data_IF_595753846120
#
_entry.id   IF_595753846120
#
_cell.length_a   1.000
_cell.length_b   1.000
_cell.length_c   1.000
_cell.angle_alpha   90.00
_cell.angle_beta   90.00
_cell.angle_gamma   90.00
#
_symmetry.space_group_name_H-M   'P 1'
#
loop_
_entity.id
_entity.type
_entity.pdbx_description
1 polymer ?
#
# COMPACT_ATOMS: atom_id res chain seq x y z
N UNK A 1 14.91 53.55 15.12
CA UNK A 1 13.74 52.76 15.69
C UNK A 1 13.40 51.58 15.49
N UNK A 2 13.57 51.38 13.93
CA UNK A 2 12.41 50.75 12.84
C UNK A 2 13.51 49.33 13.17
N UNK A 3 15.06 48.81 13.57
CA UNK A 3 15.85 47.60 13.75
C UNK A 3 15.72 46.96 14.87
N UNK A 4 14.73 47.16 16.19
CA UNK A 4 14.82 46.19 17.06
C UNK A 4 14.07 44.57 16.66
N UNK A 5 14.96 43.48 16.51
CA UNK A 5 14.28 42.02 16.56
C UNK A 5 14.04 41.73 17.26
N UNK A 6 12.37 41.79 17.53
CA UNK A 6 11.06 40.95 17.99
C UNK A 6 11.91 39.85 18.14
N UNK A 7 12.27 39.28 19.11
CA UNK A 7 11.76 37.88 19.70
C UNK A 7 10.38 37.12 19.94
N UNK A 8 10.34 36.11 19.24
CA UNK A 8 8.88 34.73 19.76
C UNK A 8 9.05 34.39 20.92
N UNK A 9 8.45 34.11 22.06
CA UNK A 9 8.44 33.37 23.53
C UNK A 9 9.47 32.26 22.86
N UNK A 10 9.32 31.38 22.39
CA UNK A 10 10.23 29.98 21.66
C UNK A 10 11.56 30.74 21.50
N UNK A 11 11.95 31.58 21.04
CA UNK A 11 13.01 32.01 21.06
C UNK A 11 14.60 32.42 22.03
N UNK A 12 13.34 32.60 23.46
CA UNK A 12 13.98 33.06 24.66
C UNK A 12 13.90 31.20 25.50
N UNK A 13 15.46 31.59 26.37
CA UNK A 13 15.54 30.32 27.05
C UNK A 13 14.00 30.33 28.09
N UNK A 14 13.60 29.15 28.62
CA UNK A 14 12.54 28.71 29.47
C UNK A 14 12.43 29.68 30.65
N UNK A 15 13.77 29.85 31.48
CA UNK A 15 13.68 30.13 32.65
C UNK A 15 13.06 31.88 32.41
N UNK A 16 13.35 32.27 31.04
CA UNK A 16 12.40 33.96 31.08
C UNK A 16 11.37 33.81 30.21
N UNK A 17 10.32 32.63 30.22
CA UNK A 17 9.53 32.44 29.86
C UNK A 17 8.50 32.91 30.75
N UNK A 18 7.75 34.10 30.89
CA UNK A 18 6.32 34.31 31.47
C UNK A 18 5.66 33.77 30.91
N UNK A 19 4.51 32.83 31.70
CA UNK A 19 3.71 32.06 31.04
C UNK A 19 2.51 33.12 31.11
N UNK A 20 2.22 34.09 29.76
CA UNK A 20 1.54 34.85 29.66
C UNK A 20 0.53 34.60 28.16
N UNK A 21 -0.26 35.61 27.87
CA UNK A 21 -1.14 35.75 26.73
C UNK A 21 -0.18 35.23 25.39
N UNK A 22 0.78 35.64 25.88
CA UNK A 22 1.86 35.99 24.42
C UNK A 22 2.19 34.43 23.94
N UNK A 23 2.64 33.78 25.73
CA UNK A 23 3.22 32.27 24.98
C UNK A 23 1.77 31.72 24.24
N UNK A 24 0.06 31.62 24.43
CA UNK A 24 -0.49 31.20 23.82
C UNK A 24 -0.84 31.74 22.80
N UNK A 25 -0.47 32.65 22.23
CA UNK A 25 -1.16 33.21 21.08
C UNK A 25 0.36 32.93 20.30
N UNK A 26 1.32 32.29 20.34
CA UNK A 26 2.47 31.60 19.87
C UNK A 26 2.14 30.48 19.84
N UNK A 27 1.60 29.96 20.75
CA UNK A 27 1.20 28.43 20.33
C UNK A 27 -0.12 28.29 19.16
N UNK A 28 -1.00 28.87 19.28
CA UNK A 28 -2.19 29.10 18.34
C UNK A 28 -1.62 29.42 17.44
N UNK A 29 -0.40 30.50 16.89
CA UNK A 29 0.39 30.38 15.54
C UNK A 29 1.10 29.13 14.85
N UNK A 30 1.93 28.62 15.92
CA UNK A 30 2.53 27.60 15.72
C UNK A 30 1.72 26.19 15.28
N UNK A 31 0.35 25.79 15.81
CA UNK A 31 -0.70 25.26 15.60
C UNK A 31 -1.00 25.64 13.61
N UNK A 32 -1.26 26.57 13.67
CA UNK A 32 -1.62 27.35 12.22
C UNK A 32 -0.71 26.83 10.92
N UNK A 33 0.64 27.19 11.36
CA UNK A 33 1.57 27.00 10.32
C UNK A 33 1.90 25.58 10.16
N UNK A 34 1.50 24.83 11.28
CA UNK A 34 1.84 22.92 11.48
C UNK A 34 0.83 22.44 9.93
N UNK A 35 -0.54 23.43 10.09
CA UNK A 35 -1.39 22.86 9.41
C UNK A 35 -1.40 23.50 8.60
N UNK A 36 -1.00 24.28 8.17
CA UNK A 36 -0.65 25.05 6.82
C UNK A 36 0.76 24.62 5.77
N UNK A 37 1.49 24.07 6.45
CA UNK A 37 2.68 23.13 6.21
C UNK A 37 2.05 22.07 5.72
N UNK A 38 1.51 21.11 6.54
CA UNK A 38 0.81 19.71 5.75
C UNK A 38 -0.50 20.59 4.97
N UNK A 39 -1.39 21.11 4.93
CA UNK A 39 -1.60 21.16 3.39
C UNK A 39 -0.85 21.51 2.19
N UNK A 40 0.04 22.13 2.46
CA UNK A 40 1.15 22.74 1.60
C UNK A 40 2.06 21.60 1.55
N UNK A 41 1.99 20.46 2.08
CA UNK A 41 2.87 19.27 1.68
C UNK A 41 1.87 18.13 0.69
N UNK A 42 0.55 18.28 1.23
CA UNK A 42 -0.47 17.24 0.12
C UNK A 42 -0.47 17.98 -1.36
N UNK A 43 -0.89 18.98 -1.21
CA UNK A 43 -0.81 19.68 -2.25
C UNK A 43 0.41 19.93 -3.52
N UNK A 44 1.58 19.74 -2.92
CA UNK A 44 3.00 19.48 -3.65
C UNK A 44 3.03 18.04 -4.21
N UNK A 45 2.45 17.01 -2.98
CA UNK A 45 2.39 15.56 -3.69
C UNK A 45 1.35 15.45 -4.53
N UNK A 46 0.24 16.20 -4.92
CA UNK A 46 -0.56 15.81 -5.42
C UNK A 46 -0.27 16.30 -7.35
N UNK A 47 0.78 17.07 -7.79
CA UNK A 47 0.99 17.63 -8.53
C UNK A 47 2.30 17.11 -9.42
N UNK A 48 2.63 16.23 -8.46
CA UNK A 48 4.54 16.42 -8.96
C UNK A 48 4.58 14.81 -9.91
N UNK A 49 3.98 15.01 -11.08
CA UNK A 49 4.19 14.07 -11.98
C UNK A 49 5.55 14.28 -13.25
N UNK A 50 6.09 15.43 -13.12
CA UNK A 50 6.89 15.53 -14.40
C UNK A 50 8.06 15.77 -14.02
N UNK A 51 9.04 15.03 -14.59
CA UNK A 51 10.49 14.25 -13.72
C UNK A 51 11.39 15.91 -14.11
N UNK A 52 11.78 17.13 -14.99
CA UNK A 52 12.24 17.99 -14.58
C UNK A 52 11.56 19.27 -13.31
N UNK A 53 10.73 18.75 -13.03
CA UNK A 53 10.07 20.06 -12.29
C UNK A 53 10.24 18.40 -10.71
N UNK A 54 10.89 17.55 -10.76
CA UNK A 54 10.93 16.70 -9.33
C UNK A 54 12.01 17.42 -8.39
N UNK A 55 13.20 17.86 -9.26
CA UNK A 55 14.18 18.30 -8.32
C UNK A 55 13.96 19.67 -7.68
N UNK A 56 12.86 20.40 -8.29
CA UNK A 56 12.93 21.46 -7.21
C UNK A 56 11.69 21.32 -6.20
N UNK A 57 10.44 20.25 -6.75
CA UNK A 57 9.51 20.30 -6.35
C UNK A 57 9.82 19.23 -4.93
N UNK A 58 11.05 18.83 -5.17
CA UNK A 58 11.75 17.85 -3.76
C UNK A 58 12.25 19.05 -2.73
N UNK A 59 13.02 20.04 -3.20
CA UNK A 59 13.56 20.72 -2.73
C UNK A 59 12.67 21.90 -1.81
N UNK A 60 11.01 22.04 -2.36
CA UNK A 60 10.41 22.70 -2.25
C UNK A 60 9.49 22.05 -0.92
N UNK A 61 9.32 20.46 -1.19
CA UNK A 61 8.91 19.43 -0.18
C UNK A 61 9.74 19.65 0.84
N UNK A 62 11.15 19.84 0.98
CA UNK A 62 11.83 18.90 2.28
C UNK A 62 12.07 20.93 2.63
N UNK A 63 11.67 21.99 2.40
CA UNK A 63 11.98 22.96 2.74
C UNK A 63 10.12 23.29 3.68
N UNK A 64 9.19 22.39 3.23
CA UNK A 64 7.94 22.89 3.63
C UNK A 64 7.59 21.82 5.15
N UNK A 65 8.85 20.58 4.42
CA UNK A 65 8.59 19.70 5.97
C UNK A 65 9.58 20.30 7.30
N UNK A 66 10.32 21.17 6.50
CA UNK A 66 11.21 21.84 7.46
C UNK A 66 10.08 22.82 8.57
N UNK A 67 9.75 23.58 8.03
CA UNK A 67 8.60 24.43 8.44
C UNK A 67 7.25 23.47 9.32
N UNK A 68 7.19 22.34 8.82
CA UNK A 68 6.42 21.65 9.49
C UNK A 68 7.27 21.10 10.74
N UNK A 69 8.13 20.79 10.71
CA UNK A 69 8.88 20.14 12.02
C UNK A 69 9.80 21.11 12.78
N UNK A 70 10.35 22.29 12.67
CA UNK A 70 10.26 23.47 13.43
C UNK A 70 8.68 24.24 14.24
N UNK A 71 7.76 23.91 13.57
CA UNK A 71 6.54 24.45 14.45
C UNK A 71 6.34 23.37 15.38
N UNK A 72 6.67 21.85 15.13
CA UNK A 72 6.06 20.72 15.92
C UNK A 72 7.44 21.38 17.14
N UNK A 73 8.56 21.12 16.95
CA UNK A 73 9.62 21.24 18.11
C UNK A 73 9.17 22.79 19.00
N UNK A 74 9.08 23.77 18.43
CA UNK A 74 8.36 24.72 18.82
C UNK A 74 7.29 24.39 20.01
N UNK A 75 6.14 24.13 19.56
CA UNK A 75 5.17 23.57 19.93
C UNK A 75 5.73 22.75 21.11
N UNK A 76 6.42 21.63 21.23
CA UNK A 76 6.76 20.91 22.16
C UNK A 76 7.57 21.94 23.34
N UNK A 77 8.36 22.67 22.84
CA UNK A 77 9.01 23.41 23.99
C UNK A 77 7.99 24.34 24.62
N UNK A 78 7.28 24.27 24.49
CA UNK A 78 6.24 25.76 24.81
C UNK A 78 5.03 24.79 25.55
N UNK A 79 4.57 23.83 24.93
CA UNK A 79 3.74 23.48 26.06
C UNK A 79 3.73 21.35 26.66
N UNK A 80 5.11 20.96 25.81
CA UNK A 80 5.49 19.83 26.16
C UNK A 80 4.57 18.87 25.43
N UNK A 81 4.71 17.50 25.35
CA UNK A 81 4.47 16.87 24.67
C UNK A 81 2.82 16.65 24.87
N UNK A 82 2.38 16.55 25.99
CA UNK A 82 0.70 16.25 26.08
C UNK A 82 -0.07 17.29 26.13
N UNK A 83 0.63 18.18 25.49
CA UNK A 83 -0.40 19.43 25.17
C UNK A 83 -0.81 19.49 23.70
N UNK A 84 -0.04 18.73 22.38
CA UNK A 84 -0.07 18.65 21.59
C UNK A 84 -1.57 17.85 20.58
N UNK A 85 -2.02 18.69 19.66
CA UNK A 85 -2.98 17.79 19.07
C UNK A 85 -2.75 16.91 18.53
N UNK A 86 -3.19 15.82 18.87
CA UNK A 86 -2.91 14.31 18.15
C UNK A 86 -2.81 14.46 16.54
N UNK A 87 -3.65 15.67 16.23
CA UNK A 87 -3.66 15.07 14.67
C UNK A 87 -1.80 15.71 14.40
N UNK A 88 -0.90 16.39 14.89
CA UNK A 88 0.33 16.53 14.93
C UNK A 88 0.87 15.54 14.89
N UNK A 89 2.10 14.95 14.34
CA UNK A 89 2.42 13.45 14.42
C UNK A 89 4.04 14.27 14.13
N UNK A 90 5.13 13.23 14.81
CA UNK A 90 6.24 13.29 14.02
C UNK A 90 6.34 12.95 12.52
N UNK A 91 6.93 13.96 11.79
CA UNK A 91 7.11 13.72 10.48
C UNK A 91 8.45 12.88 10.23
N UNK A 92 8.46 11.70 9.47
CA UNK A 92 9.68 11.33 9.22
C UNK A 92 9.52 11.61 7.32
N UNK A 93 10.89 11.51 6.95
CA UNK A 93 11.04 11.40 5.53
C UNK A 93 10.19 10.37 4.95
N UNK A 94 10.18 9.20 5.57
CA UNK A 94 8.88 7.75 4.42
C UNK A 94 7.81 8.87 4.78
N UNK A 95 7.27 10.06 5.59
CA UNK A 95 6.12 9.84 5.87
C UNK A 95 5.35 10.77 4.80
N UNK A 96 6.18 11.51 4.33
CA UNK A 96 6.27 12.83 2.82
C UNK A 96 6.43 11.96 1.39
N UNK A 97 5.22 11.10 1.28
CA UNK A 97 4.99 10.34 0.29
C UNK A 97 3.88 11.06 -1.01
N UNK A 98 3.68 10.88 -1.90
CA UNK A 98 2.51 11.10 -2.59
C UNK A 98 1.56 10.00 -2.38
N UNK A 99 0.03 10.54 -2.63
CA UNK A 99 -1.04 9.67 -2.07
C UNK A 99 -0.93 8.27 -2.99
N UNK A 100 -0.39 8.05 -4.18
CA UNK A 100 -0.55 6.98 -5.08
C UNK A 100 0.81 5.98 -4.67
N UNK A 101 2.15 6.82 -3.81
CA UNK A 101 3.14 5.59 -3.60
C UNK A 101 2.38 4.77 -2.36
N UNK A 102 3.09 3.14 -2.87
CA UNK A 102 3.10 2.47 -1.60
C UNK A 102 3.83 3.07 -0.26
N UNK A 103 3.24 2.16 0.63
CA UNK A 103 4.16 2.59 1.37
C UNK A 103 5.31 1.10 1.51
N UNK A 104 6.54 1.49 1.96
CA UNK A 104 7.87 0.80 2.44
C UNK A 104 7.84 0.66 3.96
N UNK A 105 7.54 -0.53 4.08
CA UNK A 105 7.47 -1.09 5.27
C UNK A 105 9.07 -1.05 5.82
N UNK A 106 9.81 -0.59 6.69
CA UNK A 106 10.81 -0.93 7.08
C UNK A 106 11.57 -2.53 7.27
N UNK A 107 10.50 -2.48 7.55
CA UNK A 107 11.10 -4.80 8.28
C UNK A 107 10.73 -5.47 6.89
N UNK A 108 10.73 -4.56 5.44
CA UNK A 108 10.78 -5.60 4.25
C UNK A 108 11.68 -5.42 3.82
N UNK A 109 13.20 -5.57 4.47
CA UNK A 109 14.44 -5.66 3.57
C UNK A 109 14.50 -6.99 2.44
N UNK A 110 13.54 -8.00 2.59
CA UNK A 110 13.31 -8.83 1.26
C UNK A 110 13.19 -8.27 0.27
N UNK A 111 14.25 -7.95 -0.72
CA UNK A 111 13.90 -7.11 -2.06
C UNK A 111 12.45 -8.37 -2.87
N UNK A 112 12.42 -9.44 -2.52
CA UNK A 112 10.94 -10.70 -2.85
C UNK A 112 9.66 -9.81 -2.70
N UNK A 113 9.31 -8.67 -1.36
CA UNK A 113 8.22 -8.33 -1.25
C UNK A 113 7.89 -7.03 -2.00
N UNK A 114 8.81 -6.36 -2.46
CA UNK A 114 8.80 -4.78 -3.03
C UNK A 114 8.16 -5.37 -4.71
N UNK A 115 8.25 -6.57 -4.89
CA UNK A 115 7.33 -6.83 -6.09
C UNK A 115 6.04 -7.80 -6.06
N UNK A 116 5.64 -8.05 -4.71
CA UNK A 116 4.35 -8.40 -4.08
C UNK A 116 3.11 -7.38 -4.71
N UNK A 117 2.88 -7.23 -5.79
CA UNK A 117 1.32 -6.03 -6.35
C UNK A 117 1.06 -5.25 -5.44
N UNK A 118 0.01 -4.13 -5.86
CA UNK A 118 -0.44 -2.95 -5.33
C UNK A 118 -1.36 -3.64 -3.80
N UNK A 119 -1.18 -4.66 -3.41
CA UNK A 119 -2.60 -5.00 -2.01
C UNK A 119 -1.73 -4.60 -0.94
N UNK A 120 -0.85 -4.38 -0.64
CA UNK A 120 0.05 -3.99 0.71
C UNK A 120 -0.11 -2.55 1.21
N UNK A 121 -0.34 -1.49 0.19
CA UNK A 121 -0.69 -0.37 0.20
C UNK A 121 -1.47 0.25 1.24
N UNK A 122 -0.84 1.05 2.21
CA UNK A 122 -1.54 1.95 2.75
C UNK A 122 -1.24 3.20 2.44
N UNK A 123 -2.07 4.50 3.15
CA UNK A 123 -1.73 5.70 2.77
C UNK A 123 -0.82 6.47 4.33
N UNK A 124 -0.09 7.36 4.02
CA UNK A 124 0.63 8.08 4.66
C UNK A 124 -0.43 8.50 5.95
N UNK A 125 -0.03 8.79 7.23
CA UNK A 125 -0.36 9.60 8.28
C UNK A 125 -1.01 11.01 7.53
N UNK A 126 -0.10 11.52 6.63
CA UNK A 126 -0.18 13.21 6.56
C UNK A 126 -1.83 13.08 5.18
N UNK A 127 -2.09 11.68 4.51
CA UNK A 127 -3.31 12.00 4.01
C UNK A 127 -4.43 11.85 5.13
N UNK A 128 -4.53 10.68 6.55
CA UNK A 128 -5.23 10.32 7.28
C UNK A 128 -6.03 10.76 7.81
N UNK A 129 -5.23 12.27 8.47
CA UNK A 129 -5.58 13.54 9.15
C UNK A 129 -6.61 14.52 8.19
N UNK A 130 -6.50 14.07 6.69
CA UNK A 130 -6.59 15.43 6.25
C UNK A 130 -8.40 14.74 5.34
N UNK A 131 -8.67 13.45 6.18
CA UNK A 131 -10.11 13.05 5.86
C UNK A 131 -11.10 14.13 6.87
N UNK A 132 -11.23 15.42 7.71
CA UNK A 132 -12.21 15.94 8.83
C UNK A 132 -11.80 17.02 7.94
N UNK A 133 -10.48 17.81 7.81
CA UNK A 133 -9.80 19.17 7.32
C UNK A 133 -9.45 19.35 6.43
N UNK A 134 -9.30 18.55 5.36
CA UNK A 134 -8.88 19.24 4.17
C UNK A 134 -9.50 19.53 3.28
N UNK A 135 -9.35 20.16 1.97
CA UNK A 135 -9.85 21.04 1.49
C UNK A 135 -10.23 20.29 0.34
N UNK A 136 -11.49 21.20 -0.80
CA UNK A 136 -12.01 20.11 -1.76
C UNK A 136 -11.10 19.40 -2.66
N UNK A 137 -10.13 19.83 -2.83
CA UNK A 137 -8.72 19.10 -3.69
C UNK A 137 -8.35 17.74 -2.87
N UNK A 138 -8.20 17.97 -1.78
CA UNK A 138 -7.87 16.89 -1.01
C UNK A 138 -8.94 15.81 -1.07
N UNK A 139 -10.18 16.06 -0.58
CA UNK A 139 -11.43 15.32 -0.69
C UNK A 139 -11.54 14.89 -1.71
N UNK A 140 -10.96 15.39 -2.89
CA UNK A 140 -11.12 14.85 -4.07
C UNK A 140 -10.46 13.37 -4.32
N UNK A 141 -8.98 13.49 -4.52
CA UNK A 141 -8.09 13.00 -4.78
C UNK A 141 -7.97 11.51 -3.78
N UNK A 142 -8.47 11.90 -2.12
CA UNK A 142 -9.11 10.82 -1.01
C UNK A 142 -10.41 9.92 -1.69
N UNK A 143 -11.42 10.74 -2.20
CA UNK A 143 -12.36 10.05 -2.82
C UNK A 143 -11.91 8.81 -4.21
N UNK A 144 -10.88 9.43 -5.33
CA UNK A 144 -10.24 9.03 -6.08
C UNK A 144 -9.71 7.96 -5.89
N UNK A 145 -8.83 7.96 -4.81
CA UNK A 145 -8.05 6.77 -4.33
C UNK A 145 -9.23 5.75 -2.90
N UNK A 146 -9.59 6.21 -2.73
CA UNK A 146 -10.59 5.07 -1.76
C UNK A 146 -11.25 4.76 -3.49
N UNK A 147 -12.16 4.63 -4.20
CA UNK A 147 -12.90 4.08 -5.36
C UNK A 147 -11.56 3.28 -5.70
N UNK A 148 -10.50 3.45 -6.37
CA UNK A 148 -9.01 2.82 -6.90
C UNK A 148 -9.20 1.35 -5.76
N UNK A 149 -8.86 1.84 -4.48
CA UNK A 149 -8.81 0.63 -3.19
C UNK A 149 -9.91 -0.20 -3.43
N UNK A 150 -10.92 0.28 -3.27
CA UNK A 150 -12.45 -0.53 -3.53
C UNK A 150 -12.03 -1.30 -4.84
N UNK A 151 -11.95 -0.45 -5.99
CA UNK A 151 -12.19 -1.41 -7.26
C UNK A 151 -11.46 -3.12 -7.06
N UNK A 152 -9.89 -2.08 -6.71
CA UNK A 152 -8.90 -3.06 -6.36
C UNK A 152 -9.10 -4.41 -5.24
N UNK A 153 -10.17 -4.08 -4.49
CA UNK A 153 -10.25 -5.08 -3.42
C UNK A 153 -11.68 -6.20 -4.08
N UNK A 154 -12.35 -5.98 -5.02
CA UNK A 154 -13.54 -6.28 -5.63
C UNK A 154 -12.76 -7.31 -6.66
N UNK A 155 -11.42 -6.46 -7.27
CA UNK A 155 -11.26 -7.54 -8.26
C UNK A 155 -10.09 -9.03 -7.36
N UNK A 156 -9.53 -8.50 -6.24
CA UNK A 156 -8.77 -9.10 -5.43
C UNK A 156 -9.53 -10.29 -5.22
N UNK A 157 -11.06 -10.11 -4.49
CA UNK A 157 -12.13 -10.90 -4.26
C UNK A 157 -12.92 -12.05 -5.33
N UNK A 158 -12.83 -11.52 -6.74
CA UNK A 158 -12.93 -12.00 -7.45
C UNK A 158 -12.13 -12.89 -8.05
N UNK A 159 -10.94 -12.60 -8.22
CA UNK A 159 -9.35 -13.42 -8.47
C UNK A 159 -9.47 -14.55 -7.28
N UNK A 160 -9.77 -14.77 -6.19
CA UNK A 160 -9.91 -15.61 -5.07
C UNK A 160 -10.74 -16.56 -5.86
N UNK A 161 -12.15 -16.36 -5.85
CA UNK A 161 -13.13 -16.69 -6.74
C UNK A 161 -13.28 -17.68 -7.64
N UNK A 162 -12.16 -16.88 -8.51
CA UNK A 162 -11.80 -17.39 -9.99
C UNK A 162 -10.69 -18.68 -9.86
N UNK A 163 -9.67 -18.73 -8.48
CA UNK A 163 -8.59 -19.04 -8.36
C UNK A 163 -8.97 -20.17 -7.69
N UNK A 164 -10.03 -20.43 -7.02
CA UNK A 164 -10.99 -21.72 -6.45
C UNK A 164 -11.51 -22.12 -7.57
N UNK A 165 -12.03 -21.53 -8.77
CA UNK A 165 -12.89 -22.31 -9.37
C UNK A 165 -11.59 -23.17 -10.43
N UNK A 166 -10.73 -22.44 -10.72
CA UNK A 166 -9.72 -23.00 -11.37
C UNK A 166 -9.39 -24.35 -11.03
N UNK A 167 -9.10 -24.26 -9.59
CA UNK A 167 -8.71 -25.68 -8.65
C UNK A 167 -9.68 -26.48 -8.96
N UNK A 168 -10.84 -25.89 -8.83
CA UNK A 168 -11.73 -27.23 -9.24
C UNK A 168 -12.05 -27.89 -10.22
N UNK A 169 -11.71 -26.94 -11.87
CA UNK A 169 -11.09 -27.82 -13.34
C UNK A 169 -10.35 -27.71 -13.19
N UNK A 170 -9.19 -28.24 -12.52
CA UNK A 170 -7.70 -28.84 -12.99
C UNK A 170 -8.49 -29.94 -12.31
N UNK A 171 -8.78 -30.11 -11.24
CA UNK A 171 -9.20 -31.52 -10.72
C UNK A 171 -9.85 -32.24 -12.07
N UNK A 172 -10.96 -31.57 -11.99
CA UNK A 172 -12.07 -32.37 -12.87
C UNK A 172 -11.69 -32.51 -14.65
N UNK A 173 -10.67 -31.82 -14.43
CA UNK A 173 -9.88 -31.87 -15.75
C UNK A 173 -8.78 -33.70 -15.74
N UNK A 174 -8.24 -33.52 -15.13
CA UNK A 174 -7.71 -34.59 -14.59
C UNK A 174 -8.47 -35.87 -14.70
N UNK A 175 -9.20 -35.70 -14.12
CA UNK A 175 -10.50 -36.94 -14.11
C UNK A 175 -10.83 -37.09 -15.80
N UNK A 176 -11.35 -36.59 -16.21
CA UNK A 176 -11.89 -36.44 -17.33
C UNK A 176 -10.68 -36.80 -18.39
N UNK A 177 -9.53 -36.32 -18.21
CA UNK A 177 -8.75 -37.24 -19.26
C UNK A 177 -8.07 -38.78 -18.91
N UNK A 178 -7.95 -38.35 -17.22
CA UNK A 178 -7.82 -40.31 -17.13
C UNK A 178 -8.77 -40.68 -17.65
N UNK A 179 -10.25 -40.58 -17.46
CA UNK A 179 -11.32 -41.35 -18.25
C UNK A 179 -11.29 -41.33 -19.75
N UNK A 180 -10.84 -40.65 -20.42
CA UNK A 180 -10.45 -40.66 -22.02
C UNK A 180 -9.41 -41.24 -22.34
N UNK A 181 -8.40 -41.50 -21.83
CA UNK A 181 -7.34 -42.31 -21.88
C UNK A 181 -8.06 -44.06 -21.57
N UNK A 182 -8.41 -44.03 -20.67
CA UNK A 182 -9.03 -45.62 -20.47
C UNK A 182 -10.07 -45.84 -21.75
N UNK A 183 -10.55 -44.91 -22.09
CA UNK A 183 -11.61 -45.36 -23.17
C UNK A 183 -11.03 -45.37 -24.42
N UNK A 184 -9.93 -44.53 -25.07
CA UNK A 184 -9.01 -45.48 -25.81
C UNK A 184 -8.43 -46.19 -25.98
N UNK A 185 -8.06 -46.74 -24.88
CA UNK A 185 -7.49 -48.20 -24.24
C UNK A 185 -8.55 -49.23 -25.18
N UNK A 186 -9.59 -48.73 -25.32
CA UNK A 186 -10.74 -50.03 -24.75
C UNK A 186 -11.28 -49.58 -27.05
N UNK A 187 -11.14 -48.26 -27.17
CA UNK A 187 -11.62 -48.22 -29.04
C UNK A 187 -10.48 -48.66 -30.12
N UNK A 188 -9.45 -48.91 -30.08
CA UNK A 188 -8.28 -49.34 -31.11
C UNK A 188 -8.57 -50.84 -31.00
N UNK A 189 -9.20 -50.94 -32.37
CA UNK A 189 -9.25 -52.28 -33.12
C UNK A 189 -9.00 -52.34 -34.10
N UNK A 190 -8.31 -52.02 -34.96
CA UNK A 190 -7.25 -51.97 -36.42
C UNK A 190 -6.06 -52.25 -36.39
N UNK A 191 -5.23 -52.64 -35.37
CA UNK A 191 -3.92 -52.56 -35.05
C UNK A 191 -3.54 -54.40 -34.82
N UNK A 192 -2.35 -54.24 -35.25
CA UNK A 192 -1.73 -55.89 -35.42
C UNK A 192 -1.67 -56.11 -33.84
N UNK A 193 -1.68 -57.07 -33.13
CA UNK A 193 -1.61 -57.75 -31.72
C UNK A 193 -0.27 -56.99 -31.21
N UNK A 194 0.65 -57.06 -31.27
CA UNK A 194 1.97 -56.18 -30.52
C UNK A 194 1.64 -54.72 -30.56
N UNK A 195 0.86 -54.37 -31.50
CA UNK A 195 0.92 -52.59 -31.48
C UNK A 195 -0.34 -52.10 -30.56
N UNK A 196 -1.23 -53.04 -30.34
CA UNK A 196 -2.42 -53.19 -29.54
C UNK A 196 -2.02 -53.30 -28.14
N UNK A 197 -1.50 -54.27 -27.35
CA UNK A 197 -0.56 -54.68 -26.68
C UNK A 197 0.11 -53.17 -26.04
N UNK A 198 0.87 -52.60 -26.83
CA UNK A 198 1.93 -51.12 -26.37
C UNK A 198 1.03 -50.17 -26.43
N UNK A 199 0.10 -49.92 -27.47
CA UNK A 199 -1.15 -49.23 -27.15
C UNK A 199 -1.92 -48.78 -25.77
N UNK A 200 -2.23 -49.74 -25.20
CA UNK A 200 -3.06 -49.99 -24.14
C UNK A 200 -2.15 -49.96 -23.10
N UNK A 201 -1.12 -50.77 -23.50
CA UNK A 201 0.33 -50.10 -22.30
C UNK A 201 -0.06 -48.54 -21.88
N UNK A 202 0.50 -48.11 -23.16
CA UNK A 202 0.83 -46.59 -22.93
C UNK A 202 -0.40 -45.81 -22.81
N UNK A 203 -1.77 -45.83 -23.18
CA UNK A 203 -2.77 -45.21 -22.41
C UNK A 203 -3.08 -45.60 -20.85
N UNK A 204 -3.02 -46.94 -20.92
CA UNK A 204 -3.36 -46.93 -19.21
C UNK A 204 -1.86 -46.24 -18.43
N UNK A 205 -0.59 -45.92 -18.81
CA UNK A 205 0.32 -45.53 -18.42
C UNK A 205 -0.33 -43.52 -17.92
N UNK A 206 -1.01 -43.38 -19.46
CA UNK A 206 -0.98 -42.03 -19.53
C UNK A 206 -2.15 -41.83 -18.44
N UNK A 207 -3.14 -42.54 -18.31
CA UNK A 207 -4.40 -42.50 -17.26
C UNK A 207 -3.48 -42.52 -15.59
N UNK A 208 -2.82 -43.16 -15.31
CA UNK A 208 -2.47 -43.18 -13.69
C UNK A 208 -1.42 -41.85 -14.10
N UNK A 209 -0.93 -41.36 -14.97
CA UNK A 209 -0.11 -40.21 -14.44
C UNK A 209 -0.91 -39.13 -14.77
N UNK A 210 -2.22 -38.57 -14.57
CA UNK A 210 -3.34 -37.88 -14.83
C UNK A 210 -3.70 -38.10 -13.27
N UNK A 211 -4.38 -39.43 -13.23
CA UNK A 211 -4.62 -39.53 -11.17
C UNK A 211 -3.47 -39.34 -10.39
N UNK A 212 -2.60 -39.13 -10.93
CA UNK A 212 -1.07 -39.14 -9.95
C UNK A 212 -0.85 -37.43 -9.71
N UNK A 213 -1.23 -36.91 -11.26
CA UNK A 213 -1.61 -35.39 -10.79
C UNK A 213 -2.43 -34.88 -10.27
N UNK A 214 -3.94 -35.66 -10.16
CA UNK A 214 -5.17 -35.04 -9.22
C UNK A 214 -4.51 -35.26 -8.21
N UNK A 215 -4.13 -36.28 -7.71
CA UNK A 215 -4.16 -36.81 -6.05
C UNK A 215 -2.84 -36.02 -5.52
N UNK A 216 -1.76 -35.32 -6.27
CA UNK A 216 -0.96 -33.80 -6.04
C UNK A 216 -1.44 -32.74 -5.68
N UNK A 217 -2.46 -32.52 -6.75
CA UNK A 217 -3.02 -31.05 -6.68
C UNK A 217 -3.96 -31.16 -5.47
N UNK A 218 -4.77 -32.14 -5.63
CA UNK A 218 -5.84 -32.71 -4.45
C UNK A 218 -5.04 -32.28 -2.77
N UNK A 219 -4.34 -32.88 -2.75
CA UNK A 219 -3.19 -32.74 -1.81
C UNK A 219 -2.85 -31.82 -1.26
N UNK A 220 -2.29 -30.65 -2.65
CA UNK A 220 -1.83 -28.99 -2.22
C UNK A 220 -3.13 -28.26 -2.09
N UNK A 221 -4.46 -28.82 -2.61
CA UNK A 221 -5.40 -27.52 -2.17
C UNK A 221 -6.50 -28.12 -1.46
N UNK A 222 -5.85 -29.00 -0.37
CA UNK A 222 -7.04 -30.02 0.55
C UNK A 222 -7.01 -28.58 1.77
N UNK A 223 -6.30 -27.88 2.40
CA UNK A 223 -6.55 -26.61 2.94
C UNK A 223 -7.43 -25.31 2.45
N UNK A 224 -7.86 -25.13 1.38
CA UNK A 224 -7.61 -23.87 0.33
C UNK A 224 -9.34 -24.32 -0.29
N UNK A 225 -9.61 -25.59 -0.71
CA UNK A 225 -10.97 -25.97 -0.96
C UNK A 225 -11.73 -26.70 0.38
#
# INVERSE_FOLDING_TARGET
>A
PETIKLFLPSQIPAEYRVQNTIVDIEVKLRVGQAFDALSSLRSQHMHTHAMALIESAKRKTASIATKYTVSCQTLISLVGLDGIDPQLKELRDRDVRTLSDPEISEDKQDSHTQNLGEGSRALSWIWMSAAGNGDNETHEALRVEWMKLRARKERWREEVLLLCEEMRRVLAFCEHREAWWIDLSHSQTSLSLPQLEGNKAYTLRQASLQQSRQKHFQSLWNNIL
#
